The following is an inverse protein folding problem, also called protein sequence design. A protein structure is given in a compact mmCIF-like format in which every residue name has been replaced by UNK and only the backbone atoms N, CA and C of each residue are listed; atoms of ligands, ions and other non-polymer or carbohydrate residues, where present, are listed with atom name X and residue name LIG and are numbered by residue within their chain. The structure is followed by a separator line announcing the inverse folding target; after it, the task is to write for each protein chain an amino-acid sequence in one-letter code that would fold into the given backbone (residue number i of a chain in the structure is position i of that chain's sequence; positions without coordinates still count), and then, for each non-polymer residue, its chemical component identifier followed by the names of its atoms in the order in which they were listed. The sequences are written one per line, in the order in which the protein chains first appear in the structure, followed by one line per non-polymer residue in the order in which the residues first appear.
data_IF_098162943966
#
_entry.id   IF_098162943966
#
_cell.length_a   1.000
_cell.length_b   1.000
_cell.length_c   1.000
_cell.angle_alpha   90.00
_cell.angle_beta   90.00
_cell.angle_gamma   90.00
#
_symmetry.space_group_name_H-M   'P 1'
#
loop_
_entity.id
_entity.type
_entity.pdbx_description
1 polymer ?
#
# COMPACT_ATOMS: atom_id res chain seq x y z
N UNK A 1 -12.29 7.08 52.55
CA UNK A 1 -11.98 7.92 51.33
C UNK A 1 -10.83 7.16 50.21
N UNK A 2 -11.83 6.31 49.27
CA UNK A 2 -11.78 5.72 48.07
C UNK A 2 -11.19 6.46 46.68
N UNK A 3 -9.82 6.16 46.23
CA UNK A 3 -9.64 6.58 44.78
C UNK A 3 -9.16 5.46 43.87
N UNK A 4 -9.64 4.79 43.56
CA UNK A 4 -9.72 4.07 42.29
C UNK A 4 -8.57 4.55 40.99
N UNK A 5 -7.57 4.40 41.03
CA UNK A 5 -7.31 5.15 39.49
C UNK A 5 -7.43 3.44 38.51
N UNK A 6 -7.91 3.91 37.32
CA UNK A 6 -8.38 2.84 36.64
C UNK A 6 -7.48 2.36 35.81
N UNK A 7 -7.29 1.35 35.95
CA UNK A 7 -6.37 0.15 34.80
C UNK A 7 -6.71 0.71 32.99
N UNK A 8 -4.95 1.51 33.24
CA UNK A 8 -4.58 1.76 31.71
C UNK A 8 -4.94 0.44 30.82
N UNK A 9 -6.06 0.08 30.46
CA UNK A 9 -5.72 -1.03 29.44
C UNK A 9 -4.90 -0.04 28.12
N UNK A 10 -3.60 -1.49 28.36
CA UNK A 10 -3.02 -1.42 26.97
C UNK A 10 -3.55 -1.95 25.69
N UNK A 11 -4.40 -0.96 25.12
CA UNK A 11 -4.95 -1.31 23.79
C UNK A 11 -3.64 -1.91 23.19
N UNK A 12 -3.25 -3.01 23.03
CA UNK A 12 -2.32 -3.63 22.24
C UNK A 12 -3.14 -3.03 20.63
N UNK A 13 -2.83 -2.37 20.09
CA UNK A 13 -2.70 -1.92 18.50
C UNK A 13 -2.60 -3.08 18.06
N UNK A 14 -3.22 -4.68 18.18
CA UNK A 14 -3.35 -5.15 16.76
C UNK A 14 -4.32 -4.52 15.90
N UNK A 15 -2.92 -3.48 14.68
CA UNK A 15 -3.31 -3.55 13.64
C UNK A 15 -3.78 -5.27 12.85
N UNK A 16 -4.98 -4.84 13.26
CA UNK A 16 -5.79 -5.79 12.45
C UNK A 16 -5.58 -4.83 11.11
N UNK A 17 -5.18 -4.86 10.29
CA UNK A 17 -4.85 -5.00 9.03
C UNK A 17 -5.76 -6.08 8.54
N UNK A 18 -7.33 -5.98 8.53
CA UNK A 18 -8.08 -6.58 7.65
C UNK A 18 -8.00 -5.98 6.18
N UNK A 19 -6.62 -6.15 6.07
CA UNK A 19 -6.98 -6.09 4.28
C UNK A 19 -7.61 -6.93 3.75
N UNK A 20 -8.66 -6.26 2.93
CA UNK A 20 -10.01 -6.89 1.72
C UNK A 20 -8.94 -6.20 0.60
N UNK A 21 -7.88 -7.36 0.38
CA UNK A 21 -7.29 -7.28 -0.72
C UNK A 21 -7.94 -7.09 -1.79
N UNK A 22 -7.92 -6.77 -2.89
CA UNK A 22 -8.71 -6.53 -4.47
C UNK A 22 -8.26 -8.07 -4.56
N UNK A 23 -9.74 -8.94 -5.06
CA UNK A 23 -9.55 -9.67 -5.73
C UNK A 23 -8.67 -9.63 -7.30
N UNK A 24 -7.29 -10.92 -7.44
CA UNK A 24 -6.56 -10.96 -8.34
C UNK A 24 -6.13 -12.43 -8.52
N UNK A 25 -6.22 -11.92 -9.85
CA UNK A 25 -5.89 -13.56 -10.54
C UNK A 25 -4.13 -13.91 -10.46
N UNK A 26 -3.40 -14.41 -9.69
CA UNK A 26 -1.90 -14.40 -9.83
C UNK A 26 -1.59 -15.36 -10.67
N UNK A 27 0.15 -16.02 -11.29
CA UNK A 27 0.11 -16.64 -11.79
C UNK A 27 1.75 -16.53 -11.60
N UNK A 28 2.17 -17.45 -10.90
CA UNK A 28 3.82 -17.61 -10.72
C UNK A 28 4.29 -18.49 -12.01
N UNK A 29 5.33 -18.26 -12.41
CA UNK A 29 5.73 -18.83 -13.36
C UNK A 29 7.08 -18.96 -12.95
N UNK A 30 7.40 -19.99 -12.62
CA UNK A 30 8.99 -20.66 -11.68
C UNK A 30 10.20 -20.90 -13.23
N UNK A 31 10.69 -20.96 -13.21
CA UNK A 31 12.29 -20.89 -13.80
C UNK A 31 12.83 -22.74 -12.88
N UNK A 32 13.33 -23.31 -13.59
CA UNK A 32 13.64 -25.12 -12.80
C UNK A 32 14.41 -25.38 -13.95
N UNK A 33 15.11 -24.64 -14.87
CA UNK A 33 16.61 -25.09 -15.48
C UNK A 33 17.40 -25.48 -14.97
N UNK A 34 18.45 -26.26 -15.41
CA UNK A 34 19.52 -26.35 -14.99
C UNK A 34 20.69 -25.61 -14.41
N UNK A 35 20.64 -24.39 -14.80
CA UNK A 35 21.01 -23.09 -13.94
C UNK A 35 20.68 -22.97 -12.48
N UNK A 36 19.70 -22.94 -12.13
CA UNK A 36 18.79 -22.95 -11.45
C UNK A 36 18.95 -24.45 -9.75
N UNK A 37 20.47 -24.22 -9.13
CA UNK A 37 20.12 -25.21 -8.42
C UNK A 37 19.08 -25.55 -7.49
N UNK A 38 19.00 -26.96 -7.16
CA UNK A 38 17.81 -27.70 -6.51
C UNK A 38 17.90 -26.68 -4.96
N UNK A 39 18.69 -26.67 -4.32
CA UNK A 39 18.60 -25.32 -3.38
C UNK A 39 18.37 -23.80 -3.55
N UNK A 40 18.19 -23.48 -4.47
CA UNK A 40 17.47 -22.06 -4.90
C UNK A 40 16.18 -22.44 -5.49
N UNK A 41 15.62 -23.48 -6.34
CA UNK A 41 14.47 -23.74 -6.08
C UNK A 41 13.38 -23.85 -5.45
N UNK A 42 14.25 -24.20 -4.05
CA UNK A 42 13.40 -25.15 -2.66
C UNK A 42 13.16 -23.47 -2.29
N UNK A 43 14.33 -22.28 -2.49
CA UNK A 43 13.94 -20.86 -1.80
C UNK A 43 12.81 -20.02 -2.49
N UNK A 44 13.00 -20.54 -3.85
CA UNK A 44 12.14 -19.68 -4.38
C UNK A 44 10.82 -20.21 -4.09
N UNK A 45 10.54 -21.58 -3.75
CA UNK A 45 9.36 -21.97 -3.24
C UNK A 45 9.07 -21.69 -1.60
N UNK A 46 9.66 -21.61 -1.18
CA UNK A 46 9.56 -20.93 0.14
C UNK A 46 9.19 -19.35 -0.27
N UNK A 47 9.45 -18.66 -0.72
CA UNK A 47 9.46 -17.28 -1.37
C UNK A 47 7.63 -17.37 -1.85
N UNK A 48 7.54 -18.40 -2.83
CA UNK A 48 6.27 -18.85 -3.08
C UNK A 48 5.10 -19.02 -1.98
N UNK A 49 5.44 -19.60 -0.93
CA UNK A 49 4.75 -20.19 -0.04
C UNK A 49 4.63 -18.89 1.23
N UNK A 50 5.83 -18.36 1.62
CA UNK A 50 5.06 -16.88 2.63
C UNK A 50 4.23 -16.13 1.96
N UNK A 51 4.55 -15.80 -0.16
CA UNK A 51 3.13 -14.69 -0.37
C UNK A 51 2.41 -15.22 0.06
N UNK A 52 2.05 -16.55 -0.30
CA UNK A 52 0.74 -17.15 -0.12
C UNK A 52 -0.09 -17.08 0.66
N UNK A 53 0.83 -17.47 2.17
CA UNK A 53 0.58 -16.85 3.76
C UNK A 53 0.47 -15.07 3.73
N UNK A 54 0.40 -14.30 3.07
CA UNK A 54 0.29 -12.98 3.29
C UNK A 54 -1.22 -12.64 2.39
N UNK A 55 -1.22 -13.56 1.51
CA UNK A 55 -2.87 -13.26 0.58
C UNK A 55 -3.96 -13.71 1.12
N UNK A 56 -5.14 -13.33 0.99
CA UNK A 56 -6.60 -13.88 1.02
C UNK A 56 -6.68 -14.57 -0.10
N UNK A 57 -6.60 -16.23 -0.11
CA UNK A 57 -6.61 -17.05 -1.16
C UNK A 57 -8.24 -17.49 -1.07
N UNK A 58 -9.11 -17.30 -2.12
CA UNK A 58 -10.50 -17.70 -2.53
C UNK A 58 -11.07 -17.45 -4.02
N UNK A 59 -12.22 -18.16 -4.09
CA UNK A 59 -13.11 -17.83 -5.44
C UNK A 59 -13.45 -16.49 -5.60
N UNK A 60 -13.35 -16.00 -4.53
CA UNK A 60 -14.24 -14.25 -4.83
C UNK A 60 -13.01 -13.04 -4.31
N UNK A 61 -11.63 -13.82 -3.98
CA UNK A 61 -10.35 -13.41 -3.65
C UNK A 61 -9.27 -13.43 -4.19
N UNK A 62 -8.41 -13.68 -3.43
CA UNK A 62 -7.03 -14.27 -5.09
C UNK A 62 -7.18 -15.65 -4.98
N UNK A 63 -6.60 -15.67 -6.44
CA UNK A 63 -6.99 -17.19 -7.53
C UNK A 63 -4.71 -17.19 -7.68
N UNK A 64 -4.56 -18.36 -7.61
CA UNK A 64 -3.36 -18.46 -7.73
C UNK A 64 -3.27 -19.95 -8.81
N UNK A 65 -2.33 -19.44 -9.98
CA UNK A 65 -1.69 -20.59 -10.96
C UNK A 65 -0.48 -20.85 -10.48
N UNK A 66 0.01 -21.93 -11.18
CA UNK A 66 1.80 -22.15 -11.20
C UNK A 66 1.81 -22.71 -12.83
N UNK A 67 3.01 -22.31 -12.64
CA UNK A 67 3.95 -22.63 -14.34
C UNK A 67 5.10 -22.48 -13.92
N UNK A 68 5.59 -23.73 -13.91
CA UNK A 68 7.10 -24.20 -14.10
C UNK A 68 7.59 -24.46 -15.47
N UNK A 69 9.00 -24.30 -15.86
CA UNK A 69 9.52 -24.09 -16.92
C UNK A 69 10.84 -24.41 -16.67
N UNK A 70 11.41 -24.84 -17.79
CA UNK A 70 13.12 -25.18 -18.24
C UNK A 70 12.98 -25.20 -19.76
N UNK A 71 13.52 -25.87 -20.40
CA UNK A 71 13.18 -26.62 -21.91
C UNK A 71 11.88 -26.71 -22.52
N UNK A 72 10.72 -27.06 -21.25
CA UNK A 72 9.51 -27.17 -21.58
C UNK A 72 8.56 -26.54 -20.90
N UNK A 73 7.37 -26.12 -21.08
CA UNK A 73 6.65 -25.28 -20.06
C UNK A 73 5.31 -26.58 -19.59
N UNK A 74 5.68 -26.42 -17.99
CA UNK A 74 4.36 -27.24 -17.36
C UNK A 74 3.60 -26.54 -16.50
N UNK A 75 2.32 -26.55 -16.68
CA UNK A 75 1.26 -26.12 -15.85
C UNK A 75 0.87 -27.03 -14.81
N UNK A 76 1.75 -26.75 -13.15
CA UNK A 76 1.45 -26.89 -11.86
C UNK A 76 -0.13 -27.45 -11.57
N UNK A 77 -0.79 -26.08 -11.46
CA UNK A 77 -2.45 -25.96 -11.62
C UNK A 77 -2.72 -24.61 -12.17
N UNK A 78 -3.97 -24.43 -12.04
CA UNK A 78 -4.54 -23.37 -12.74
C UNK A 78 -5.11 -22.69 -11.95
N UNK A 79 -5.29 -21.19 -12.05
CA UNK A 79 -6.35 -19.97 -11.62
C UNK A 79 -7.51 -20.94 -10.52
N UNK A 80 -8.56 -21.60 -11.32
CA UNK A 80 -9.68 -22.88 -11.11
C UNK A 80 -9.21 -23.45 -9.76
N UNK A 81 -8.06 -24.14 -9.45
CA UNK A 81 -7.56 -25.67 -8.78
C UNK A 81 -7.85 -25.72 -7.45
N UNK A 82 -7.38 -23.85 -7.12
CA UNK A 82 -7.30 -24.14 -5.50
C UNK A 82 -7.71 -22.89 -5.20
N UNK A 83 -8.50 -23.02 -3.96
CA UNK A 83 -9.26 -22.09 -3.73
C UNK A 83 -9.18 -21.44 -1.52
N UNK A 84 -8.35 -22.90 -1.34
CA UNK A 84 -7.95 -22.77 -0.03
C UNK A 84 -6.61 -22.72 0.32
N UNK A 85 -6.12 -22.13 1.13
CA UNK A 85 -4.82 -21.32 1.28
C UNK A 85 -3.83 -23.16 1.69
N UNK A 86 -4.64 -23.72 2.59
CA UNK A 86 -3.88 -24.81 3.03
C UNK A 86 -3.38 -26.21 1.47
N UNK A 87 -4.36 -26.21 1.02
CA UNK A 87 -4.41 -27.16 -0.20
C UNK A 87 -3.66 -26.71 -1.45
N UNK A 88 -3.32 -25.19 -1.27
CA UNK A 88 -2.45 -24.39 -2.33
C UNK A 88 -1.31 -24.77 -1.98
N UNK A 89 -0.88 -24.40 -1.01
CA UNK A 89 0.31 -24.52 0.03
C UNK A 89 0.98 -25.86 -0.08
N UNK A 90 0.01 -27.20 -0.07
CA UNK A 90 0.78 -28.25 -0.35
C UNK A 90 1.09 -28.50 -2.08
N UNK A 91 0.16 -27.89 -2.53
CA UNK A 91 0.21 -28.29 -3.96
C UNK A 91 1.72 -27.62 -4.51
N UNK A 92 2.39 -26.30 -3.86
CA UNK A 92 3.44 -25.65 -4.09
C UNK A 92 4.66 -26.38 -3.92
N UNK A 93 4.40 -26.98 -2.29
CA UNK A 93 5.69 -28.29 -1.70
C UNK A 93 5.87 -29.15 -2.51
N UNK A 94 5.09 -29.62 -3.25
CA UNK A 94 4.96 -31.05 -4.18
C UNK A 94 5.70 -31.03 -5.83
N UNK A 95 5.80 -29.39 -5.97
CA UNK A 95 6.38 -28.73 -7.16
C UNK A 95 7.85 -29.52 -7.41
N UNK A 96 8.15 -30.52 -8.48
CA UNK A 96 9.34 -30.72 -8.61
C UNK A 96 10.42 -30.22 -10.03
N UNK A 97 11.62 -29.70 -9.76
CA UNK A 97 11.86 -29.13 -11.08
C UNK A 97 12.14 -29.75 -12.02
N UNK A 98 11.80 -28.91 -13.50
CA UNK A 98 12.18 -30.25 -15.10
C UNK A 98 13.45 -30.16 -15.77
N UNK A 99 14.15 -29.56 -15.00
CA UNK A 99 15.85 -29.30 -15.89
C UNK A 99 16.17 -29.40 -16.92
N UNK A 100 17.21 -28.74 -17.52
CA UNK A 100 17.45 -28.97 -18.68
C UNK A 100 17.61 -27.06 -19.35
N UNK A 101 16.72 -26.61 -19.92
CA UNK A 101 17.04 -25.31 -20.59
C UNK A 101 16.28 -24.02 -19.71
N UNK A 102 16.07 -23.14 -20.81
CA UNK A 102 15.51 -21.57 -19.94
C UNK A 102 15.11 -21.09 -21.21
N UNK A 103 13.50 -21.69 -21.63
CA UNK A 103 12.23 -20.95 -22.50
C UNK A 103 11.46 -20.22 -21.99
N UNK A 104 12.23 -19.06 -21.50
CA UNK A 104 11.53 -18.14 -20.34
C UNK A 104 10.19 -17.46 -21.30
N UNK A 105 10.85 -17.32 -22.51
CA UNK A 105 9.20 -16.43 -23.69
C UNK A 105 8.34 -17.50 -23.75
N UNK A 106 8.77 -18.80 -24.14
CA UNK A 106 7.95 -19.64 -23.90
C UNK A 106 6.43 -20.18 -22.78
N UNK A 107 7.26 -20.00 -21.39
CA UNK A 107 6.75 -19.35 -20.50
C UNK A 107 5.96 -18.55 -20.18
N UNK A 108 6.22 -17.11 -20.18
CA UNK A 108 4.95 -16.09 -20.80
C UNK A 108 4.07 -16.17 -21.53
N UNK A 109 4.42 -16.91 -22.80
CA UNK A 109 3.23 -16.95 -23.88
C UNK A 109 2.56 -17.81 -23.31
N UNK A 110 2.57 -19.25 -22.79
CA UNK A 110 2.39 -19.97 -22.44
C UNK A 110 0.64 -19.76 -20.91
N UNK A 111 1.43 -19.09 -20.58
CA UNK A 111 0.53 -17.98 -19.05
C UNK A 111 0.03 -17.49 -19.88
N UNK A 112 0.14 -16.48 -20.68
CA UNK A 112 -0.94 -15.89 -21.30
C UNK A 112 -2.08 -16.27 -21.87
N UNK A 113 -1.84 -17.71 -22.85
CA UNK A 113 -2.44 -18.06 -23.37
C UNK A 113 -3.43 -19.32 -22.81
N UNK A 114 -3.05 -19.73 -21.94
CA UNK A 114 -3.70 -20.51 -21.22
C UNK A 114 -3.61 -20.95 -19.27
N UNK A 115 -2.66 -19.76 -18.90
CA UNK A 115 -3.43 -19.81 -17.47
C UNK A 115 -4.20 -18.09 -16.97
N UNK A 116 -4.03 -17.58 -18.19
CA UNK A 116 -4.49 -16.45 -17.67
C UNK A 116 -6.14 -16.03 -18.92
N UNK A 117 -6.49 -17.46 -19.29
CA UNK A 117 -7.63 -17.35 -19.88
C UNK A 117 -9.01 -17.90 -18.86
N UNK A 118 -10.63 -17.31 -19.32
CA UNK A 118 -11.56 -17.75 -18.78
C UNK A 118 -11.83 -18.93 -18.57
N UNK A 119 -11.37 -19.98 -19.28
CA UNK A 119 -11.39 -21.59 -19.37
C UNK A 119 -10.36 -21.86 -17.51
N UNK A 120 -9.58 -21.31 -17.16
CA UNK A 120 -8.33 -21.55 -16.31
C UNK A 120 -8.81 -20.67 -15.13
N UNK A 121 -9.67 -20.37 -15.18
CA UNK A 121 -10.62 -19.49 -14.32
C UNK A 121 -9.77 -18.02 -14.17
N UNK A 122 -9.07 -17.01 -14.95
CA UNK A 122 -8.94 -15.74 -14.98
C UNK A 122 -10.29 -15.01 -14.83
N UNK A 123 -10.78 -14.32 -14.55
CA UNK A 123 -11.88 -13.24 -14.23
C UNK A 123 -11.50 -12.45 -15.32
N UNK A 124 -12.38 -11.68 -15.38
CA UNK A 124 -12.62 -10.70 -16.82
C UNK A 124 -11.80 -9.18 -16.44
N UNK A 125 -11.32 -8.66 -16.89
CA UNK A 125 -10.45 -7.29 -16.57
C UNK A 125 -11.62 -6.27 -16.20
N UNK A 126 -12.77 -6.15 -16.88
CA UNK A 126 -13.80 -5.29 -16.67
C UNK A 126 -14.69 -5.07 -15.23
N UNK A 127 -13.70 -6.29 -13.84
CA UNK A 127 -14.15 -6.31 -13.03
C UNK A 127 -13.38 -5.43 -12.03
N UNK A 128 -12.35 -4.96 -12.71
CA UNK A 128 -11.45 -4.20 -11.65
C UNK A 128 -10.46 -5.25 -10.79
N UNK A 129 -9.95 -6.67 -11.78
CA UNK A 129 -9.12 -7.62 -11.29
C UNK A 129 -7.86 -7.12 -12.23
N UNK A 130 -6.68 -7.32 -11.06
CA UNK A 130 -5.59 -7.24 -11.83
C UNK A 130 -5.36 -8.78 -12.25
N UNK A 131 -4.72 -8.68 -12.90
CA UNK A 131 -3.84 -10.02 -13.53
C UNK A 131 -2.39 -9.25 -13.90
N UNK A 132 -1.72 -10.36 -12.17
CA UNK A 132 -0.34 -10.23 -12.07
C UNK A 132 0.67 -11.59 -12.53
N UNK A 133 1.50 -11.31 -13.42
CA UNK A 133 2.65 -12.73 -13.22
C UNK A 133 3.45 -12.14 -12.47
N UNK A 134 4.02 -13.13 -12.14
CA UNK A 134 5.32 -13.13 -10.61
C UNK A 134 6.33 -14.35 -11.61
N UNK A 135 7.58 -13.67 -12.39
CA UNK A 135 8.18 -14.34 -12.77
C UNK A 135 9.83 -14.38 -11.79
N UNK A 136 10.06 -15.66 -11.33
CA UNK A 136 10.92 -16.18 -10.64
C UNK A 136 12.20 -16.83 -11.67
N UNK A 137 13.65 -16.46 -11.89
CA UNK A 137 14.40 -17.08 -12.48
C UNK A 137 15.96 -16.87 -12.16
N UNK A 138 16.96 -17.33 -12.05
CA UNK A 138 18.03 -17.16 -11.71
C UNK A 138 19.23 -16.75 -13.04
N UNK A 139 18.66 -17.04 -14.71
CA UNK A 139 19.40 -16.85 -15.62
C UNK A 139 19.05 -15.92 -16.66
N UNK A 140 19.78 -16.08 -18.03
CA UNK A 140 19.78 -15.56 -18.95
C UNK A 140 18.62 -16.42 -19.72
N UNK A 141 17.32 -15.60 -20.07
CA UNK A 141 16.13 -16.45 -21.27
C UNK A 141 17.43 -16.98 -22.69
N UNK A 142 16.98 -18.07 -22.79
CA UNK A 142 17.35 -18.67 -24.57
C UNK A 142 16.56 -18.64 -25.83
N UNK A 143 15.84 -17.48 -24.96
CA UNK A 143 14.07 -17.16 -26.64
C UNK A 143 14.62 -15.48 -26.16
N UNK A 144 13.41 -15.55 -27.28
CA UNK A 144 12.92 -13.43 -27.08
C UNK A 144 12.17 -13.61 -25.97
N UNK A 145 12.57 -12.37 -25.43
CA UNK A 145 11.35 -12.29 -24.03
C UNK A 145 10.59 -10.93 -24.33
N UNK A 146 11.19 -10.29 -24.80
CA UNK A 146 10.67 -8.86 -24.98
C UNK A 146 9.88 -8.52 -25.50
N UNK A 147 9.55 -9.37 -26.46
CA UNK A 147 8.17 -9.36 -27.75
C UNK A 147 6.65 -9.64 -26.73
N UNK A 148 7.12 -11.00 -26.40
CA UNK A 148 6.20 -12.18 -25.87
C UNK A 148 5.71 -11.30 -24.20
N UNK A 149 6.92 -10.47 -23.86
CA UNK A 149 6.56 -9.57 -22.22
C UNK A 149 5.61 -8.69 -22.91
N UNK A 150 6.16 -7.91 -23.67
CA UNK A 150 5.12 -6.70 -23.99
C UNK A 150 3.66 -7.04 -24.63
N UNK A 151 3.95 -7.92 -25.23
CA UNK A 151 1.90 -8.58 -25.80
C UNK A 151 1.39 -8.90 -24.36
N UNK A 152 1.97 -9.36 -23.37
CA UNK A 152 1.73 -9.93 -21.92
C UNK A 152 1.23 -8.55 -21.13
N UNK A 153 1.63 -7.82 -21.70
CA UNK A 153 1.71 -6.62 -20.88
C UNK A 153 0.96 -5.41 -21.44
N UNK A 154 0.32 -5.76 -23.22
CA UNK A 154 -0.76 -5.22 -23.95
C UNK A 154 -1.95 -5.88 -23.29
N UNK A 155 -1.76 -6.96 -23.13
CA UNK A 155 -2.94 -7.74 -22.63
C UNK A 155 -3.71 -7.85 -21.71
N UNK A 156 -2.96 -6.54 -20.61
CA UNK A 156 -3.32 -6.03 -18.82
C UNK A 156 -2.92 -6.96 -18.19
N UNK A 157 -2.00 -7.94 -18.51
CA UNK A 157 -0.86 -8.86 -17.77
C UNK A 157 0.14 -7.74 -16.68
N UNK A 158 0.10 -7.51 -15.41
CA UNK A 158 1.62 -7.20 -14.79
C UNK A 158 2.18 -8.16 -14.45
N UNK A 159 3.71 -7.66 -14.78
CA UNK A 159 4.43 -8.48 -14.94
C UNK A 159 6.07 -8.14 -13.63
N UNK A 160 5.45 -9.11 -12.76
CA UNK A 160 7.19 -8.69 -11.72
C UNK A 160 8.21 -9.78 -11.79
N UNK A 161 9.50 -9.53 -12.22
CA UNK A 161 10.50 -10.02 -12.71
C UNK A 161 11.41 -10.12 -11.15
N UNK A 162 11.30 -11.47 -10.55
CA UNK A 162 12.20 -11.64 -9.62
C UNK A 162 13.39 -12.64 -9.93
N UNK A 163 15.09 -11.72 -9.99
CA UNK A 163 15.95 -12.32 -9.87
C UNK A 163 16.51 -12.99 -8.70
N UNK A 164 17.14 -14.54 -9.04
CA UNK A 164 17.62 -15.08 -7.55
C UNK A 164 19.02 -15.52 -8.17
N UNK A 165 19.98 -15.81 -6.72
CA UNK A 165 21.38 -15.70 -6.94
C UNK A 165 22.42 -14.86 -8.45
N UNK A 166 22.20 -15.28 -9.24
CA UNK A 166 23.52 -14.77 -10.69
C UNK A 166 22.35 -14.24 -11.82
N UNK A 167 21.21 -13.41 -11.45
CA UNK A 167 20.24 -13.18 -12.22
C UNK A 167 20.35 -11.79 -13.10
N UNK A 168 19.97 -11.75 -14.18
CA UNK A 168 20.83 -10.77 -15.58
C UNK A 168 19.90 -9.60 -15.04
N UNK A 169 20.26 -8.94 -14.77
CA UNK A 169 19.00 -7.54 -14.31
C UNK A 169 18.37 -6.79 -15.60
N UNK A 170 19.29 -6.98 -16.75
CA UNK A 170 18.93 -6.42 -18.07
C UNK A 170 18.01 -7.36 -18.35
N UNK A 171 18.07 -8.41 -18.28
CA UNK A 171 17.00 -9.57 -19.60
C UNK A 171 15.58 -9.59 -18.24
N UNK A 172 15.98 -9.06 -16.91
CA UNK A 172 14.64 -9.41 -15.49
C UNK A 172 14.03 -7.75 -16.33
N UNK A 173 14.52 -6.99 -16.52
CA UNK A 173 13.73 -5.59 -17.36
C UNK A 173 13.07 -5.89 -18.32
N UNK A 174 13.51 -6.60 -19.61
CA UNK A 174 12.64 -6.61 -20.37
C UNK A 174 11.73 -7.73 -20.43
N UNK A 175 11.36 -8.35 -19.06
CA UNK A 175 10.45 -9.14 -18.95
C UNK A 175 9.47 -8.25 -18.15
N UNK A 176 10.13 -7.31 -17.30
CA UNK A 176 9.04 -7.01 -15.70
C UNK A 176 8.14 -5.53 -17.14
N UNK A 177 6.39 -5.20 -15.82
CA UNK A 177 6.25 -3.86 -16.32
C UNK A 177 7.31 -2.74 -15.64
N UNK A 178 7.06 -1.90 -16.54
CA UNK A 178 7.52 -0.47 -16.21
C UNK A 178 6.30 0.16 -15.36
N UNK A 179 6.95 1.06 -13.98
CA UNK A 179 7.71 1.12 -13.80
C UNK A 179 9.27 0.39 -13.19
N UNK A 180 10.43 -0.11 -13.90
CA UNK A 180 11.20 -0.79 -13.38
C UNK A 180 11.68 -1.35 -11.95
N UNK A 181 11.76 -0.38 -11.46
CA UNK A 181 12.51 0.01 -9.74
C UNK A 181 10.99 -0.56 -8.91
N UNK A 182 9.70 -0.56 -9.52
CA UNK A 182 8.84 -1.49 -8.70
C UNK A 182 8.16 -2.87 -9.55
N UNK A 183 8.95 -3.27 -10.52
CA UNK A 183 8.69 -4.61 -11.02
C UNK A 183 9.46 -5.27 -10.70
N UNK A 184 11.30 -4.84 -10.29
CA UNK A 184 11.84 -5.53 -10.63
C UNK A 184 12.79 -5.99 -9.49
N UNK A 185 12.76 -7.08 -8.79
CA UNK A 185 13.34 -7.55 -7.66
C UNK A 185 14.69 -8.70 -7.71
N UNK A 186 15.58 -8.49 -7.38
CA UNK A 186 16.53 -9.23 -6.59
C UNK A 186 16.79 -9.76 -5.41
N UNK A 187 17.21 -10.62 -5.34
CA UNK A 187 16.49 -11.65 -4.04
C UNK A 187 18.31 -12.30 -3.43
N UNK A 188 19.49 -11.25 -3.23
CA UNK A 188 20.39 -11.89 -2.67
C UNK A 188 20.19 -12.88 -1.17
N UNK A 189 19.06 -12.19 -0.58
CA UNK A 189 19.12 -12.42 1.18
C UNK A 189 17.58 -11.89 1.27
N UNK A 190 17.26 -13.15 2.63
CA UNK A 190 16.12 -13.13 2.79
C UNK A 190 15.21 -11.59 3.05
N UNK A 191 15.63 -10.37 3.29
CA UNK A 191 14.32 -9.60 3.58
C UNK A 191 14.83 -8.96 2.10
N UNK A 192 14.87 -8.97 0.81
CA UNK A 192 13.95 -9.46 -0.60
C UNK A 192 12.22 -9.24 -0.44
N UNK A 193 12.60 -10.74 0.11
CA UNK A 193 10.72 -11.48 0.41
C UNK A 193 9.65 -10.32 0.97
N UNK A 194 10.79 -10.18 2.30
CA UNK A 194 9.25 -8.82 3.15
C UNK A 194 9.00 -7.83 2.62
N UNK A 195 10.07 -7.12 1.63
CA UNK A 195 10.21 -5.78 0.40
C UNK A 195 9.13 -5.90 -0.67
N UNK A 196 9.36 -7.18 -0.73
CA UNK A 196 8.45 -7.95 -2.14
C UNK A 196 6.72 -7.98 -1.14
N UNK A 197 6.77 -8.97 -0.02
CA UNK A 197 5.35 -8.84 0.18
C UNK A 197 4.94 -7.68 1.03
N UNK A 198 5.79 -6.52 1.42
CA UNK A 198 5.22 -5.37 1.56
C UNK A 198 4.65 -4.28 0.56
N UNK A 199 5.38 -4.76 -0.29
CA UNK A 199 5.08 -3.76 -1.45
C UNK A 199 3.86 -3.86 -2.43
N UNK A 200 3.56 -5.76 -2.76
CA UNK A 200 2.90 -6.48 -2.78
C UNK A 200 1.37 -5.85 -2.37
N UNK A 201 1.32 -5.85 -0.76
CA UNK A 201 0.43 -5.52 -0.01
C UNK A 201 -0.11 -4.15 0.02
N UNK A 202 1.17 -2.91 -0.09
CA UNK A 202 0.85 -1.63 -0.47
C UNK A 202 -0.15 -1.69 -1.59
N UNK A 203 1.01 -2.26 -2.86
CA UNK A 203 0.21 -2.10 -4.07
C UNK A 203 -1.40 -2.49 -4.33
N UNK A 204 -1.64 -3.74 -3.47
CA UNK A 204 -3.03 -4.59 -3.69
C UNK A 204 -3.88 -4.80 -2.30
N UNK A 205 -3.34 -4.40 -1.38
CA UNK A 205 -4.22 -3.59 -0.56
C UNK A 205 -4.60 -2.61 -0.42
N UNK A 206 -5.89 -2.30 -1.45
CA UNK A 206 -6.70 -0.78 -1.71
C UNK A 206 -5.45 0.44 -1.15
N UNK A 207 -4.87 1.22 -1.88
CA UNK A 207 -4.39 2.24 -1.40
C UNK A 207 -5.98 3.05 -1.38
N UNK A 208 -6.22 3.63 -0.53
CA UNK A 208 -7.10 4.44 -0.10
C UNK A 208 -7.86 4.90 -1.53
N UNK A 209 -9.10 4.92 -1.73
CA UNK A 209 -9.55 5.47 -3.32
C UNK A 209 -9.77 7.12 -2.93
N UNK A 210 -10.37 7.12 -1.78
CA UNK A 210 -10.29 8.42 -1.07
C UNK A 210 -9.38 9.84 -0.99
N UNK A 211 -8.08 8.80 -0.30
CA UNK A 211 -6.76 9.26 0.25
C UNK A 211 -6.01 9.57 -1.24
N UNK A 212 -5.88 9.13 -2.08
CA UNK A 212 -5.08 8.81 -3.59
C UNK A 212 -5.60 10.27 -4.94
N UNK A 213 -6.98 11.00 -4.03
CA UNK A 213 -7.37 12.08 -4.76
C UNK A 213 -8.62 11.17 -5.43
N UNK A 214 -9.89 12.00 -5.11
CA UNK A 214 -11.02 11.85 -5.45
C UNK A 214 -12.14 12.92 -6.13
N UNK A 215 -12.45 12.75 -7.24
CA UNK A 215 -13.74 13.43 -7.76
C UNK A 215 -15.33 13.87 -6.74
N UNK A 216 -15.04 13.19 -5.97
CA UNK A 216 -16.57 13.87 -4.87
C UNK A 216 -16.81 15.13 -4.87
N UNK A 217 -17.49 16.11 -4.82
CA UNK A 217 -17.58 16.88 -4.40
C UNK A 217 -17.61 17.37 -2.90
N UNK A 218 -18.46 16.78 -1.73
CA UNK A 218 -18.13 16.31 -0.72
C UNK A 218 -18.02 15.38 -0.14
N UNK A 219 -18.20 14.33 0.66
CA UNK A 219 -18.07 13.15 1.20
C UNK A 219 -17.14 11.69 0.20
N UNK A 220 -15.66 11.55 0.05
CA UNK A 220 -15.39 10.50 -0.48
C UNK A 220 -15.44 8.55 0.55
N UNK A 221 -16.60 8.25 0.09
CA UNK A 221 -16.53 6.73 0.89
C UNK A 221 -15.55 5.37 0.13
N UNK A 222 -14.95 4.78 0.93
CA UNK A 222 -14.46 3.60 0.27
C UNK A 222 -15.55 2.72 0.53
N UNK A 223 -15.96 2.11 -1.14
CA UNK A 223 -16.06 1.03 -1.18
C UNK A 223 -14.76 -0.41 -1.45
N UNK A 224 -15.30 -1.79 -1.06
CA UNK A 224 -14.30 -2.55 -1.32
C UNK A 224 -13.27 -2.59 -2.13
N UNK A 225 -13.69 -2.07 -2.89
CA UNK A 225 -12.59 -1.91 -4.16
C UNK A 225 -12.68 -0.66 -4.99
N UNK A 226 -13.48 0.57 -4.82
CA UNK A 226 -14.08 1.62 -5.55
C UNK A 226 -13.99 2.44 -4.31
N UNK A 227 -14.59 3.95 -4.84
CA UNK A 227 -15.38 4.74 -3.99
C UNK A 227 -16.69 5.21 -4.20
N UNK A 228 -17.36 5.40 -3.52
CA UNK A 228 -18.46 6.69 -3.90
C UNK A 228 -19.26 7.70 -3.42
N UNK A 229 -19.79 8.51 -3.93
CA UNK A 229 -19.60 10.10 -3.38
C UNK A 229 -21.14 9.67 -1.93
N UNK A 230 -20.99 10.22 -1.65
CA UNK A 230 -22.32 10.89 -0.19
C UNK A 230 -21.66 12.52 -0.22
N UNK A 231 -23.36 13.01 0.15
CA UNK A 231 -23.41 14.07 0.40
C UNK A 231 -23.63 14.58 2.05
N UNK A 232 -23.40 15.97 2.32
CA UNK A 232 -23.84 16.27 3.64
C UNK A 232 -25.34 16.17 3.29
N UNK A 233 -25.84 16.28 5.15
CA UNK A 233 -27.11 17.15 5.22
C UNK A 233 -28.00 17.97 4.75
N UNK A 234 -28.88 17.66 4.02
CA UNK A 234 -29.78 19.10 3.18
C UNK A 234 -29.70 19.20 1.78
N UNK A 235 -28.25 17.65 1.05
CA UNK A 235 -27.87 17.74 -0.20
C UNK A 235 -28.21 16.60 -0.99
N UNK A 236 -28.59 15.94 -1.86
CA UNK A 236 -28.87 15.06 -3.13
C UNK A 236 -27.74 14.61 -3.66
N UNK A 237 -27.49 13.96 -4.55
CA UNK A 237 -26.03 12.91 -5.01
C UNK A 237 -26.97 13.54 -6.38
N UNK A 238 -26.71 13.99 -7.45
CA UNK A 238 -26.82 13.94 -8.66
C UNK A 238 -26.39 12.72 -9.59
N UNK A 239 -27.20 12.33 -11.27
CA UNK A 239 -26.87 12.11 -11.53
C UNK A 239 -25.59 11.13 -12.20
N UNK A 240 -24.63 12.55 -11.77
CA UNK A 240 -22.90 12.18 -11.92
C UNK A 240 -22.13 11.45 -11.43
N UNK A 241 -22.82 11.19 -10.12
CA UNK A 241 -23.05 10.48 -8.75
C UNK A 241 -21.57 10.90 -8.41
N UNK A 242 -21.50 12.24 -8.13
CA UNK A 242 -20.20 13.20 -8.04
C UNK A 242 -20.33 14.41 -7.58
N UNK A 243 -21.20 14.93 -7.92
CA UNK A 243 -22.04 16.17 -7.51
C UNK A 243 -22.92 16.00 -6.51
N UNK A 244 -23.55 17.32 -5.68
CA UNK A 244 -24.33 17.33 -4.46
C UNK A 244 -25.02 18.66 -5.19
N UNK A 245 -26.75 18.47 -5.47
CA UNK A 245 -27.56 19.22 -5.20
C UNK A 245 -28.11 19.31 -3.99
N UNK A 246 -28.67 20.93 -3.83
CA UNK A 246 -29.32 21.16 -2.21
C UNK A 246 -30.49 20.72 -2.37
N UNK A 247 -31.24 19.66 -2.01
CA UNK A 247 -32.74 18.63 -1.61
C UNK A 247 -33.67 20.23 -1.56
N UNK A 248 -34.32 19.99 -2.43
CA UNK A 248 -35.59 21.19 -2.99
C UNK A 248 -36.46 20.61 -1.89
N UNK A 249 -36.90 21.09 -0.71
CA UNK A 249 -37.96 20.85 0.06
C UNK A 249 -39.41 21.78 -0.98
N UNK A 250 -39.78 21.25 -1.86
CA UNK A 250 -41.16 21.12 -2.40
C UNK A 250 -42.24 21.07 -0.85
N UNK A 251 -42.41 21.72 -0.31
CA UNK A 251 -43.03 21.65 0.95
C UNK A 251 -44.96 22.32 0.59
N UNK A 252 -45.39 22.50 -0.97
CA UNK A 252 -46.09 23.24 -1.40
C UNK A 252 -47.39 21.62 -2.14
N UNK A 253 -47.34 20.81 -1.73
CA UNK A 253 -48.68 19.38 -2.27
C UNK A 253 -49.26 19.04 -0.81
N UNK A 254 -49.39 19.81 0.69
CA UNK A 254 -50.38 19.27 1.36
C UNK A 254 -50.73 20.83 1.79
N UNK A 255 -51.29 21.05 0.96
CA UNK A 255 -52.79 21.91 1.55
C UNK A 255 -53.09 22.45 0.20
N UNK A 256 -54.09 21.47 -0.16
CA UNK A 256 -54.99 21.41 -1.65
C UNK A 256 -56.56 20.86 -1.05
N UNK A 257 -56.83 20.40 0.00
CA UNK A 257 -57.90 19.41 0.46
C UNK A 257 -58.58 20.56 1.63
N UNK A 258 -58.55 21.47 2.29
CA UNK A 258 -58.89 22.17 2.89
C UNK A 258 -58.95 23.37 2.86
N UNK A 259 -60.67 23.96 3.23
CA UNK A 259 -60.57 25.35 2.82
C UNK A 259 -61.22 26.11 1.88
N UNK A 260 -62.34 25.42 1.30
CA UNK A 260 -63.15 26.48 0.40
C UNK A 260 -63.75 27.43 1.55
N UNK A 261 -64.32 28.94 1.53
CA UNK A 261 -64.63 29.58 2.47
C UNK A 261 -63.90 30.62 3.36
N UNK A 262 -63.18 31.48 2.57
CA UNK A 262 -64.00 32.88 3.13
C UNK A 262 -62.98 34.15 2.32
N UNK A 263 -63.63 35.11 2.24
CA UNK A 263 -63.09 36.16 0.93
C UNK A 263 -62.70 36.90 1.78
N UNK A 264 -61.40 38.20 1.08
CA UNK A 264 -60.36 38.80 1.34
C UNK A 264 -59.07 39.08 2.65
N UNK A 265 -58.41 39.49 1.81
CA UNK A 265 -56.71 39.39 2.41
C UNK A 265 -56.07 38.46 1.91
N UNK A 266 -54.92 38.58 0.93
CA UNK A 266 -54.03 37.80 0.86
C UNK A 266 -53.15 38.38 1.78
N UNK A 267 -52.88 36.97 2.51
CA UNK A 267 -51.42 37.34 3.66
C UNK A 267 -50.31 37.64 2.78
N UNK A 268 -49.61 38.42 3.30
CA UNK A 268 -48.59 39.06 3.40
C UNK A 268 -47.19 38.01 3.52
N UNK A 269 -46.51 37.65 2.42
CA UNK A 269 -46.00 35.90 2.11
C UNK A 269 -44.85 36.65 3.08
N UNK A 270 -44.87 36.09 4.28
CA UNK A 270 -43.59 36.17 5.49
C UNK A 270 -43.20 34.81 5.94
N UNK A 271 -42.90 34.05 4.52
CA UNK A 271 -42.10 32.80 5.06
C UNK A 271 -40.75 33.09 5.00
N UNK A 272 -39.92 33.67 6.23
CA UNK A 272 -38.67 33.81 5.52
C UNK A 272 -37.98 32.94 5.04
N UNK A 273 -37.82 33.82 3.80
CA UNK A 273 -36.23 33.59 2.88
C UNK A 273 -35.55 33.64 4.10
N UNK A 274 -34.72 32.30 4.26
CA UNK A 274 -33.59 32.42 4.69
C UNK A 274 -32.87 33.09 3.98
N UNK A 275 -32.35 34.31 3.86
CA UNK A 275 -31.58 35.11 3.28
C UNK A 275 -30.22 34.36 3.26
N UNK A 276 -29.53 33.74 2.15
CA UNK A 276 -28.15 33.75 2.01
C UNK A 276 -27.20 34.99 2.45
N UNK A 277 -26.52 35.08 3.36
CA UNK A 277 -25.97 36.31 3.55
C UNK A 277 -24.67 36.91 2.79
N UNK A 278 -24.24 35.43 2.48
CA UNK A 278 -23.14 35.41 1.73
C UNK A 278 -23.41 35.34 0.73
N UNK A 279 -24.42 35.17 -0.39
CA UNK A 279 -24.83 36.03 -1.95
C UNK A 279 -25.10 37.22 -1.75
N UNK A 280 -25.62 38.22 -1.07
CA UNK A 280 -25.77 39.68 -0.82
C UNK A 280 -24.94 40.68 -0.46
N UNK A 281 -23.45 39.97 -0.76
CA UNK A 281 -21.69 40.50 -0.26
C UNK A 281 -21.87 40.61 1.15
N UNK A 282 -20.87 39.80 1.00
CA UNK A 282 -19.91 39.83 2.82
C UNK A 282 -18.88 40.47 2.78
N UNK A 283 -18.01 40.62 3.35
CA UNK A 283 -17.26 41.70 4.16
C UNK A 283 -16.28 40.75 4.57
N UNK A 284 -16.06 38.91 4.50
CA UNK A 284 -15.24 38.40 4.67
C UNK A 284 -13.62 37.87 3.86
N UNK A 285 -12.31 37.90 4.20
CA UNK A 285 -11.52 38.10 3.43
C UNK A 285 -11.30 36.95 2.20
N UNK A 286 -11.87 35.78 3.10
CA UNK A 286 -11.52 34.60 2.30
C UNK A 286 -12.42 33.62 1.93
N UNK A 287 -13.51 33.02 2.74
CA UNK A 287 -14.20 31.84 3.20
C UNK A 287 -15.68 32.55 3.70
N UNK A 288 -16.64 32.36 3.09
CA UNK A 288 -18.34 32.93 3.96
C UNK A 288 -18.50 31.34 4.16
N UNK A 289 -19.41 31.66 5.17
CA UNK A 289 -19.72 30.06 5.34
C UNK A 289 -21.63 30.54 5.89
N UNK A 290 -22.40 30.33 5.35
CA UNK A 290 -23.84 30.79 6.00
C UNK A 290 -23.89 29.74 6.95
N UNK A 291 -24.50 30.62 8.08
CA UNK A 291 -25.14 30.90 9.71
C UNK A 291 -26.27 30.53 10.15
N UNK A 292 -27.51 30.40 10.13
CA UNK A 292 -29.22 30.74 10.73
C UNK A 292 -29.55 31.80 9.66
N UNK A 293 -29.00 32.73 10.72
CA UNK A 293 -29.90 34.32 9.92
C UNK A 293 -28.57 35.41 9.87
N UNK A 294 -27.06 34.65 9.85
CA UNK A 294 -26.02 35.48 9.42
C UNK A 294 -25.10 34.66 8.75
N UNK A 295 -23.25 35.38 8.21
CA UNK A 295 -22.43 34.74 7.74
C UNK A 295 -21.50 34.52 8.80
N UNK A 296 -20.43 33.37 8.81
CA UNK A 296 -19.24 32.95 9.54
C UNK A 296 -17.89 33.27 8.23
N UNK A 297 -16.98 34.29 8.72
CA UNK A 297 -15.87 33.50 8.14
C UNK A 297 -15.05 32.71 8.16
N UNK A 298 -14.44 31.99 7.19
CA UNK A 298 -13.42 31.12 7.40
C UNK A 298 -12.25 31.72 6.89
N UNK A 299 -10.76 30.69 6.80
CA UNK A 299 -9.74 30.99 5.72
C UNK A 299 -9.36 29.88 5.30
N UNK A 300 -8.93 29.95 4.19
CA UNK A 300 -7.88 28.98 3.74
C UNK A 300 -7.01 28.31 4.34
N UNK A 301 -6.14 27.57 3.96
CA UNK A 301 -5.36 26.10 4.75
C UNK A 301 -4.42 27.16 4.90
N UNK A 302 -3.57 27.66 6.13
CA UNK A 302 -2.49 28.33 6.28
C UNK A 302 -2.31 29.39 6.52
N UNK A 303 -3.71 29.97 7.13
CA UNK A 303 -4.34 31.42 7.46
C UNK A 303 -5.26 31.04 9.04
N UNK A 304 -4.88 31.95 9.83
CA UNK A 304 -5.72 32.43 10.66
C UNK A 304 -6.43 33.20 10.97
N UNK A 305 -7.93 32.93 11.06
CA UNK A 305 -9.12 34.28 11.43
C UNK A 305 -8.63 34.92 12.38
N UNK A 306 -8.34 36.34 11.78
CA UNK A 306 -8.04 37.47 12.92
C UNK A 306 -9.27 37.53 14.32
N UNK A 307 -8.95 38.43 15.01
CA UNK A 307 -9.30 38.93 16.03
C UNK A 307 -10.60 39.81 15.36
N UNK A 308 -10.98 40.55 14.36
CA UNK A 308 -11.90 41.31 13.95
C UNK A 308 -13.03 40.23 13.12
N UNK A 309 -12.87 38.36 12.69
CA UNK A 309 -14.11 37.22 12.62
C UNK A 309 -13.93 37.91 10.93
N UNK A 310 -12.84 38.32 10.87
CA UNK A 310 -13.09 38.87 8.69
C UNK A 310 -12.19 38.75 7.98
N UNK A 311 -10.98 39.17 8.76
CA UNK A 311 -9.86 39.12 7.98
C UNK A 311 -8.57 38.01 8.41
N UNK A 312 -7.69 37.53 7.77
CA UNK A 312 -6.82 36.28 7.72
C UNK A 312 -5.49 36.34 7.37
N UNK A 313 -4.88 36.22 8.80
CA UNK A 313 -3.14 36.39 8.82
C UNK A 313 -2.95 35.49 8.40
N UNK A 314 -1.21 35.13 7.65
CA UNK A 314 -1.13 34.12 8.10
C UNK A 314 -0.39 33.76 9.36
N UNK A 315 -0.88 32.29 9.25
CA UNK A 315 -0.16 31.52 10.39
C UNK A 315 1.25 31.57 10.63
N UNK A 316 1.35 32.19 11.70
CA UNK A 316 3.07 32.51 12.18
C UNK A 316 3.34 31.18 12.36
N UNK A 317 3.66 30.03 12.02
CA UNK A 317 3.87 28.76 12.62
C UNK A 317 5.62 28.82 12.91
N UNK A 318 5.43 29.20 14.25
CA UNK A 318 6.48 28.55 15.14
C UNK A 318 6.62 27.77 15.72
N UNK A 319 6.00 26.76 15.62
CA UNK A 319 5.82 25.27 16.05
C UNK A 319 5.49 24.56 14.66
N UNK A 320 6.46 23.71 14.94
CA UNK A 320 6.76 22.04 14.45
C UNK A 320 5.21 22.05 13.58
N UNK A 321 5.36 21.90 12.27
CA UNK A 321 4.17 21.33 10.90
C UNK A 321 4.28 22.28 9.73
N UNK A 322 5.91 21.89 9.44
CA UNK A 322 6.38 22.80 8.07
C UNK A 322 5.74 21.35 7.28
N UNK A 323 4.39 21.91 6.43
CA UNK A 323 4.44 21.06 4.80
C UNK A 323 5.00 21.98 3.87
N UNK A 324 6.02 21.58 3.09
CA UNK A 324 7.09 22.37 2.37
C UNK A 324 5.86 22.87 1.11
N UNK A 325 6.02 23.70 -0.04
CA UNK A 325 5.87 24.31 -0.57
C UNK A 325 6.33 25.54 -1.05
N UNK A 326 7.40 25.23 -2.10
CA UNK A 326 8.62 26.07 -2.52
C UNK A 326 10.38 26.69 -1.86
N UNK A 327 10.98 25.62 -2.71
CA UNK A 327 12.46 25.71 -2.67
C UNK A 327 12.91 26.13 -0.60
N UNK A 328 13.62 24.87 -0.79
CA UNK A 328 14.74 24.88 0.36
C UNK A 328 14.21 24.31 1.90
N UNK A 329 13.40 23.42 1.73
CA UNK A 329 13.81 22.13 2.64
C UNK A 329 14.54 20.84 2.01
N UNK A 330 16.15 21.09 1.87
CA UNK A 330 16.63 19.95 1.23
C UNK A 330 16.35 18.60 2.31
N UNK A 331 16.05 17.78 2.31
CA UNK A 331 15.61 16.63 3.19
C UNK A 331 17.34 15.47 2.34
N UNK A 332 18.07 16.03 3.00
CA UNK A 332 19.71 16.29 3.02
C UNK A 332 20.00 14.35 3.06
N UNK A 333 18.96 13.68 3.60
CA UNK A 333 18.76 11.99 3.70
C UNK A 333 18.34 11.86 2.85
N UNK A 334 17.34 12.28 1.83
CA UNK A 334 16.91 11.82 0.36
C UNK A 334 17.38 11.65 -0.16
N UNK A 335 18.61 12.76 -0.71
CA UNK A 335 19.57 13.32 -1.65
C UNK A 335 20.79 12.73 -1.90
N UNK A 336 21.11 11.10 -1.10
CA UNK A 336 22.02 10.45 -0.64
C UNK A 336 23.18 11.15 0.17
N UNK A 337 23.03 10.19 1.40
CA UNK A 337 23.85 10.51 2.58
C UNK A 337 25.11 9.74 3.01
N UNK A 338 26.10 9.81 3.50
CA UNK A 338 27.04 9.02 3.93
C UNK A 338 27.54 8.00 5.23
N UNK A 339 26.07 8.37 6.22
CA UNK A 339 25.91 7.72 6.84
C UNK A 339 25.45 6.15 6.87
N UNK A 340 26.41 5.27 7.66
CA UNK A 340 26.46 4.06 7.50
C UNK A 340 24.98 3.43 8.18
N UNK A 341 24.72 3.78 9.10
CA UNK A 341 23.50 3.12 9.98
C UNK A 341 22.39 4.08 9.53
N UNK A 342 21.69 5.15 10.26
CA UNK A 342 20.79 5.87 10.40
C UNK A 342 21.26 7.35 9.96
N UNK A 343 20.30 7.78 9.24
CA UNK A 343 20.53 9.35 9.08
C UNK A 343 18.99 10.06 9.19
N UNK A 344 19.15 11.49 10.11
CA UNK A 344 18.30 11.90 10.78
C UNK A 344 18.75 13.49 9.96
N UNK A 345 17.35 14.33 9.55
CA UNK A 345 17.52 15.65 8.87
C UNK A 345 17.52 16.60 10.13
N UNK A 346 18.47 17.63 9.88
CA UNK A 346 18.69 18.52 10.59
C UNK A 346 19.00 19.72 9.87
N UNK A 347 17.97 20.95 9.92
CA UNK A 347 18.02 22.11 9.25
C UNK A 347 18.59 22.17 8.22
N UNK A 348 18.73 22.36 6.77
CA UNK A 348 19.08 21.88 5.71
C UNK A 348 20.81 21.31 6.18
N UNK A 349 20.87 20.04 6.64
CA UNK A 349 21.68 19.04 6.98
C UNK A 349 21.39 17.65 6.89
N UNK A 350 22.37 16.75 7.36
CA UNK A 350 21.95 15.31 8.23
C UNK A 350 23.06 15.19 9.29
N UNK A 351 22.19 14.81 9.83
CA UNK A 351 23.34 14.00 11.15
C UNK A 351 22.70 12.51 10.93
N UNK A 352 24.29 11.89 11.41
CA UNK A 352 24.80 10.41 11.51
C UNK A 352 24.11 9.89 12.68
N UNK A 353 23.19 9.10 12.84
CA UNK A 353 23.18 8.03 14.09
C UNK A 353 23.57 6.66 14.18
N UNK A 354 23.90 5.76 15.40
CA UNK A 354 23.94 4.51 15.28
C UNK A 354 23.32 3.48 15.68
N UNK A 355 22.70 2.41 15.32
CA UNK A 355 21.88 1.46 16.15
C UNK A 355 22.11 1.26 17.33
N UNK A 356 21.28 0.91 17.99
CA UNK A 356 21.69 -0.04 19.62
C UNK A 356 23.11 -1.24 19.37
N UNK A 357 23.85 -0.95 19.98
CA UNK A 357 25.04 -1.44 20.29
C UNK A 357 26.35 -1.12 19.10
N UNK A 358 26.27 0.24 18.86
CA UNK A 358 27.64 1.14 18.48
C UNK A 358 26.72 2.38 18.63
N UNK A 359 28.68 3.09 18.45
CA UNK A 359 28.73 3.70 18.86
C UNK A 359 29.34 5.22 17.44
N UNK A 360 28.93 6.00 16.96
CA UNK A 360 29.42 7.15 16.19
C UNK A 360 30.65 7.52 16.26
N UNK A 361 31.49 7.38 15.17
CA UNK A 361 32.75 7.37 14.84
C UNK A 361 33.06 9.16 15.03
N UNK A 362 34.33 9.36 14.94
CA UNK A 362 34.64 10.77 14.72
C UNK A 362 34.30 11.39 13.68
N UNK A 363 34.50 10.74 12.87
CA UNK A 363 33.77 11.07 11.33
C UNK A 363 32.48 11.55 10.88
N UNK A 364 31.78 11.30 12.34
CA UNK A 364 30.34 11.64 12.13
C UNK A 364 29.76 11.01 11.16
N UNK A 365 30.12 9.43 10.49
CA UNK A 365 29.49 9.24 9.59
C UNK A 365 29.48 7.53 9.91
N UNK A 366 30.47 7.06 10.72
CA UNK A 366 30.62 5.45 10.42
C UNK A 366 30.39 5.42 11.63
N UNK A 367 29.92 3.80 11.85
CA UNK A 367 29.45 3.20 13.44
C UNK A 367 30.37 2.31 13.75
N UNK A 368 30.97 2.38 15.01
CA UNK A 368 31.80 1.50 15.41
C UNK A 368 31.54 0.28 16.65
N UNK A 369 31.49 -0.87 17.28
CA UNK A 369 30.68 -1.90 17.99
C UNK A 369 31.03 -0.87 19.01
N UNK A 370 30.08 -0.46 20.49
CA UNK A 370 30.49 -0.19 21.93
C UNK A 370 31.33 -1.12 21.99
N UNK A 371 32.30 -0.79 22.32
CA UNK A 371 33.61 -1.44 22.85
C UNK A 371 32.75 -2.12 24.54
N UNK A 372 32.41 -2.93 24.74
CA UNK A 372 32.25 -3.83 25.80
C UNK A 372 33.35 -3.47 26.84
N UNK A 373 33.40 -2.96 27.44
CA UNK A 373 34.88 -3.15 28.66
C UNK A 373 34.61 -4.15 29.23
N UNK A 374 35.41 -5.57 28.84
CA UNK A 374 35.57 -6.45 29.68
C UNK A 374 34.01 -7.25 29.32
N UNK A 375 34.65 -8.42 28.21
CA UNK A 375 34.46 -10.13 28.25
C UNK A 375 35.36 -10.58 27.42
N UNK A 376 36.98 -10.86 26.78
CA UNK A 376 37.90 -11.42 25.62
C UNK A 376 36.87 -13.23 26.19
N UNK A 377 36.25 -13.32 24.91
CA UNK A 377 35.93 -15.08 24.36
C UNK A 377 37.25 -15.07 23.00
N UNK A 378 38.30 -15.69 23.44
CA UNK A 378 39.47 -16.42 22.33
C UNK A 378 38.74 -17.67 22.16
N UNK A 379 37.86 -17.77 20.99
CA UNK A 379 37.79 -19.20 20.27
C UNK A 379 39.22 -19.69 20.07
N UNK A 380 40.36 -20.64 20.43
CA UNK A 380 41.06 -21.13 20.64
C UNK A 380 40.41 -22.88 19.96
N UNK A 381 40.18 -23.28 18.91
CA UNK A 381 39.39 -24.83 18.74
C UNK A 381 40.62 -25.69 19.23
N UNK A 382 40.23 -26.68 19.61
CA UNK A 382 40.70 -28.05 19.43
C UNK A 382 39.84 -28.82 20.73
N UNK A 383 39.38 -29.96 19.82
CA UNK A 383 38.81 -31.50 20.37
C UNK A 383 37.57 -31.24 21.63
N UNK A 384 36.38 -31.76 21.71
CA UNK A 384 35.73 -32.29 22.18
C UNK A 384 36.10 -31.72 24.25
N UNK A 385 35.12 -32.10 24.85
CA UNK A 385 34.51 -31.68 25.97
C UNK A 385 32.98 -30.77 26.59
N UNK A 386 31.93 -31.55 26.44
CA UNK A 386 30.96 -30.51 27.33
C UNK A 386 31.24 -29.01 28.02
N UNK A 387 29.92 -28.13 27.35
CA UNK A 387 29.60 -27.39 27.91
C UNK A 387 28.62 -26.97 28.95
N UNK A 388 28.96 -27.54 29.89
CA UNK A 388 27.79 -26.74 31.01
C UNK A 388 27.90 -25.56 31.23
N UNK A 389 26.68 -24.60 30.85
CA UNK A 389 26.24 -23.58 31.36
C UNK A 389 26.38 -22.87 32.79
N UNK A 390 27.16 -22.96 33.71
CA UNK A 390 27.13 -22.68 34.72
C UNK A 390 26.36 -21.33 34.65
N UNK A 391 25.07 -21.08 35.36
CA UNK A 391 23.89 -19.70 35.66
C UNK A 391 24.94 -18.86 37.10
N UNK A 392 25.79 -18.03 36.98
CA UNK A 392 25.87 -17.17 38.07
C UNK A 392 24.56 -16.01 38.11
N UNK A 393 24.08 -16.34 39.08
CA UNK A 393 22.67 -14.96 39.43
C UNK A 393 23.77 -13.32 39.69
N UNK A 394 23.03 -12.97 38.71
CA UNK A 394 22.90 -11.55 39.39
C UNK A 394 21.53 -10.97 38.86
N UNK A 395 21.06 -10.03 40.03
CA UNK A 395 19.41 -9.79 40.08
C UNK A 395 19.01 -9.18 39.00
N UNK A 396 17.89 -8.71 38.49
CA UNK A 396 16.83 -7.46 38.58
C UNK A 396 17.76 -6.41 38.58
N UNK A 397 17.73 -5.26 37.88
CA UNK A 397 16.61 -4.71 37.40
C UNK A 397 16.38 -3.64 36.54
N UNK A 398 15.43 -3.22 35.60
CA UNK A 398 14.57 -2.38 35.46
C UNK A 398 15.51 -2.53 33.92
N UNK A 399 15.16 -1.91 32.80
CA UNK A 399 14.40 -1.63 31.73
C UNK A 399 13.91 -2.21 30.60
#
# INVERSE_FOLDING_TARGET
WDVRFPSRNCFTNVFSSNCRNRPIDLVFIIDSSRSVRRAEFEKAKEFLQDMVDSLEIGSDATRVGLVNYASTVQIEFLLKTYFQKSSLKQALARVEPLASGTMTGMAIKTAMEKAFTAEAGARVSSVNIAKVAIIVTDGRPQDNVEEVAAAARASGIEIYAVGVDRADMMSLRLMASPPHDEHVFYVETYGVIEKLTSKFRETLCGLDPCAQGHSCQHICVNNDYSYYCKCHAGYVLNQDKRTCSRKSFNHCLILFYFLFLWSDLAPDNQCSKGSDPCARGHNCEQICINSDDSYICSCRVGYVLNADKKTCSRKNTNTCDKVCYLDTCSDACAHGHDCQHICENSNNSYICKCREGYELNADQKTCSVKKLDGMICMCGGFQNLLVTCASANVGMDMC
#
